data_IF_656841516080
#
_entry.id   IF_656841516080
#
_cell.length_a   1.000
_cell.length_b   1.000
_cell.length_c   1.000
_cell.angle_alpha   90.00
_cell.angle_beta   90.00
_cell.angle_gamma   90.00
#
_symmetry.space_group_name_H-M   'P 1'
#
loop_
_entity.id
_entity.type
_entity.pdbx_description
1 polymer ?
#
# COMPACT_ATOMS: atom_id res chain seq x y z
N UNK A 1 3.40 -6.57 -12.10
CA UNK A 1 2.01 -5.59 -12.96
C UNK A 1 2.90 -5.13 -13.99
N UNK A 2 2.57 -5.74 -15.16
CA UNK A 2 2.20 -4.98 -17.03
C UNK A 2 1.54 -3.56 -17.38
N UNK A 3 2.29 -2.36 -16.78
CA UNK A 3 1.96 -1.21 -17.47
C UNK A 3 2.19 -1.07 -19.06
N UNK A 4 0.90 -0.88 -19.91
CA UNK A 4 1.32 -0.56 -21.09
C UNK A 4 1.38 1.28 -21.08
N UNK A 5 2.10 1.46 -22.36
CA UNK A 5 2.01 3.07 -22.52
C UNK A 5 1.55 3.20 -24.02
N UNK A 6 0.74 3.99 -24.45
CA UNK A 6 0.90 4.48 -26.17
C UNK A 6 1.90 5.91 -26.23
N UNK A 7 2.06 5.33 -26.93
CA UNK A 7 3.50 6.43 -27.40
C UNK A 7 3.87 6.97 -28.54
N UNK A 8 3.87 8.17 -29.33
CA UNK A 8 4.18 8.61 -30.85
C UNK A 8 5.06 8.23 -31.15
N UNK A 9 5.07 7.69 -32.33
CA UNK A 9 5.83 6.34 -32.82
C UNK A 9 7.34 7.19 -32.60
N UNK A 10 7.63 8.49 -33.61
CA UNK A 10 8.82 9.45 -33.15
C UNK A 10 9.45 9.47 -31.84
N UNK A 11 8.70 9.98 -30.42
CA UNK A 11 8.94 9.22 -29.40
C UNK A 11 9.85 8.16 -29.12
N UNK A 12 8.79 6.92 -29.32
CA UNK A 12 9.22 5.69 -29.43
C UNK A 12 10.58 5.17 -29.88
N UNK A 13 10.66 5.97 -31.10
CA UNK A 13 11.92 5.36 -31.91
C UNK A 13 12.82 6.13 -31.26
N UNK A 14 13.01 7.70 -30.77
CA UNK A 14 14.47 8.57 -30.08
C UNK A 14 14.74 7.25 -29.00
N UNK A 15 13.21 6.91 -28.40
CA UNK A 15 13.63 6.02 -27.08
C UNK A 15 14.49 4.83 -27.57
N UNK A 16 14.03 3.98 -28.46
CA UNK A 16 14.44 2.87 -28.60
C UNK A 16 16.38 3.07 -29.10
N UNK A 17 16.56 4.08 -29.81
CA UNK A 17 17.83 4.76 -30.10
C UNK A 17 18.42 4.98 -28.84
N UNK A 18 18.12 5.66 -27.77
CA UNK A 18 18.78 6.00 -26.70
C UNK A 18 19.37 5.01 -25.63
N UNK A 19 18.78 3.94 -25.47
CA UNK A 19 18.39 2.33 -25.16
C UNK A 19 19.45 1.73 -26.06
N UNK A 20 19.60 1.37 -27.03
CA UNK A 20 20.57 1.01 -27.61
C UNK A 20 21.92 1.53 -27.58
N UNK A 21 22.08 2.53 -27.39
CA UNK A 21 23.50 3.19 -27.22
C UNK A 21 23.46 2.79 -25.77
N UNK A 22 22.93 2.22 -24.48
CA UNK A 22 23.26 1.81 -23.33
C UNK A 22 23.33 0.30 -23.24
N UNK A 23 22.89 -0.22 -24.33
CA UNK A 23 22.75 -1.65 -23.90
C UNK A 23 21.39 -2.51 -22.93
N UNK A 24 20.16 -1.56 -23.01
CA UNK A 24 19.25 -2.05 -21.95
C UNK A 24 17.81 -1.89 -22.48
N UNK A 25 17.23 -2.15 -22.52
CA UNK A 25 15.77 -2.08 -22.82
C UNK A 25 15.08 -0.46 -23.14
N UNK A 26 14.40 -0.51 -23.73
CA UNK A 26 13.63 0.94 -23.11
C UNK A 26 12.80 1.37 -22.06
N UNK A 27 12.37 0.02 -21.82
CA UNK A 27 11.24 0.46 -20.14
C UNK A 27 12.47 0.31 -18.84
N UNK A 28 13.61 0.17 -19.02
CA UNK A 28 14.44 0.16 -18.48
C UNK A 28 15.55 1.53 -18.09
N UNK A 29 15.75 1.71 -19.85
CA UNK A 29 16.46 3.05 -19.80
C UNK A 29 15.12 4.14 -19.34
N UNK A 30 13.65 4.02 -19.75
CA UNK A 30 12.69 4.98 -19.15
C UNK A 30 12.94 4.60 -17.84
N UNK A 31 12.96 3.46 -16.89
CA UNK A 31 12.99 3.38 -15.04
C UNK A 31 14.12 4.12 -14.73
N UNK A 32 15.67 4.27 -15.37
CA UNK A 32 16.35 4.90 -14.73
C UNK A 32 16.65 6.46 -15.28
N UNK A 33 15.74 6.84 -16.15
CA UNK A 33 16.16 8.22 -16.63
C UNK A 33 14.92 9.52 -16.08
N UNK A 34 13.35 8.61 -16.03
CA UNK A 34 12.76 9.26 -15.32
C UNK A 34 12.86 9.32 -13.77
N UNK A 35 12.84 10.43 -13.33
CA UNK A 35 13.13 11.44 -12.37
C UNK A 35 11.79 10.51 -11.30
N UNK A 36 12.28 9.95 -10.88
CA UNK A 36 11.38 8.92 -9.64
C UNK A 36 10.73 10.10 -9.01
N UNK A 37 9.12 9.87 -9.15
CA UNK A 37 8.18 10.73 -9.29
C UNK A 37 8.29 10.59 -7.54
N UNK A 38 8.76 11.62 -6.34
CA UNK A 38 8.54 12.02 -5.20
C UNK A 38 7.51 12.89 -4.95
N UNK A 39 6.11 11.86 -4.84
CA UNK A 39 5.19 12.91 -4.06
C UNK A 39 5.36 13.42 -2.68
N UNK A 40 5.67 14.82 -3.08
CA UNK A 40 6.17 16.02 -2.40
C UNK A 40 4.29 16.06 -1.55
N UNK A 41 4.07 15.35 -1.11
CA UNK A 41 3.27 15.40 0.27
C UNK A 41 3.36 17.23 1.01
N UNK A 42 3.09 18.20 1.14
CA UNK A 42 3.09 19.16 2.11
C UNK A 42 2.90 18.97 3.43
N UNK A 43 3.27 19.19 4.52
CA UNK A 43 3.51 19.21 5.70
C UNK A 43 2.10 19.70 6.13
N UNK A 44 0.96 20.34 5.49
CA UNK A 44 -0.71 20.55 5.76
C UNK A 44 -1.36 19.37 5.43
N UNK A 45 -0.79 18.85 4.23
CA UNK A 45 -1.38 17.21 3.44
C UNK A 45 -1.62 16.63 4.49
N UNK A 46 -0.13 15.80 5.12
CA UNK A 46 0.49 15.11 5.48
C UNK A 46 0.08 15.08 6.73
N UNK A 47 -0.60 16.18 7.62
CA UNK A 47 -1.19 16.86 9.38
C UNK A 47 -2.57 16.16 8.80
N UNK A 48 -3.50 16.78 8.07
CA UNK A 48 -4.52 16.16 7.33
C UNK A 48 -4.92 14.87 7.26
N UNK A 49 -4.09 14.11 6.90
CA UNK A 49 -4.57 12.67 6.47
C UNK A 49 -4.08 12.09 7.62
N UNK A 50 -2.87 12.38 8.31
CA UNK A 50 -2.75 11.47 10.00
C UNK A 50 -4.25 12.18 10.94
N UNK A 51 -4.47 13.34 10.74
CA UNK A 51 -5.13 13.87 11.90
C UNK A 51 -7.01 12.50 11.17
N UNK A 52 -7.13 12.67 9.95
CA UNK A 52 -7.74 11.40 9.46
C UNK A 52 -7.79 10.50 9.72
N UNK A 53 -6.58 9.80 9.90
CA UNK A 53 -6.76 8.20 10.43
C UNK A 53 -6.41 8.02 12.14
N UNK A 54 -6.31 9.03 12.70
CA UNK A 54 -6.44 9.61 14.77
C UNK A 54 -7.81 9.59 14.59
N UNK A 55 -9.13 9.96 13.80
CA UNK A 55 -10.30 9.58 13.61
C UNK A 55 -10.37 8.28 13.88
N UNK A 56 -9.81 7.03 13.05
CA UNK A 56 -10.12 5.79 12.96
C UNK A 56 -9.62 5.19 13.85
N UNK A 57 -8.82 5.48 14.32
CA UNK A 57 -7.34 4.29 15.18
C UNK A 57 -8.38 4.19 16.51
N UNK A 58 -8.11 3.59 16.69
CA UNK A 58 -8.21 3.35 18.63
C UNK A 58 -7.04 2.25 19.18
N UNK A 59 -6.57 2.67 20.53
CA UNK A 59 -6.03 2.39 21.14
C UNK A 59 -6.59 1.38 22.35
N UNK A 60 -6.07 0.33 21.91
CA UNK A 60 -6.76 -0.87 22.77
C UNK A 60 -6.21 -0.62 24.53
N UNK A 61 -4.59 0.08 24.58
CA UNK A 61 -4.21 0.11 26.01
C UNK A 61 -3.32 -1.19 26.34
N UNK A 62 -3.21 -2.10 25.24
CA UNK A 62 -2.29 -3.20 25.43
C UNK A 62 -2.06 -3.48 23.99
N UNK A 63 -0.64 -4.57 24.07
CA UNK A 63 -0.29 -4.63 23.12
C UNK A 63 -1.20 -5.80 22.25
N UNK A 64 -1.48 -5.61 20.88
CA UNK A 64 -1.57 -6.49 20.06
C UNK A 64 -0.61 -7.25 19.49
N UNK A 65 -0.54 -8.47 19.59
CA UNK A 65 0.63 -9.21 18.50
C UNK A 65 -0.29 -9.91 17.69
N UNK A 66 0.30 -10.48 16.94
CA UNK A 66 0.63 -11.55 15.90
C UNK A 66 0.28 -12.97 16.82
N UNK A 67 0.61 -13.31 17.77
CA UNK A 67 0.30 -14.18 18.93
C UNK A 67 -0.83 -14.85 19.14
N UNK A 68 -1.01 -16.17 18.23
CA UNK A 68 -2.28 -16.83 18.09
C UNK A 68 -2.74 -17.28 19.68
N UNK A 69 -2.14 -17.37 20.59
CA UNK A 69 -2.66 -18.02 21.89
C UNK A 69 -2.94 -16.39 22.53
N UNK A 70 -2.54 -15.68 22.47
CA UNK A 70 -2.95 -14.05 23.00
C UNK A 70 -4.78 -13.58 22.03
N UNK A 71 -4.65 -13.85 20.76
CA UNK A 71 -5.77 -13.80 19.49
C UNK A 71 -7.05 -14.98 20.17
N UNK A 72 -6.52 -15.99 20.21
CA UNK A 72 -7.47 -17.16 20.60
C UNK A 72 -7.70 -16.72 21.90
N UNK A 73 -7.46 -15.92 23.79
CA UNK A 73 -7.68 -15.85 24.64
C UNK A 73 -8.66 -13.99 24.03
N UNK A 74 -8.39 -13.30 23.63
CA UNK A 74 -9.16 -12.73 23.38
C UNK A 74 -10.14 -12.46 22.92
N UNK A 75 -10.45 -13.60 21.85
CA UNK A 75 -11.22 -13.68 20.77
C UNK A 75 -12.77 -14.72 22.51
N UNK A 76 -11.97 -15.48 23.03
CA UNK A 76 -12.85 -16.54 24.21
C UNK A 76 -13.36 -15.39 25.05
N UNK A 77 -12.47 -14.31 25.42
CA UNK A 77 -12.95 -13.37 26.46
C UNK A 77 -14.14 -12.58 25.72
N UNK A 78 -13.80 -12.10 24.50
CA UNK A 78 -15.51 -11.22 23.90
C UNK A 78 -16.18 -12.18 23.51
N UNK A 79 -16.06 -13.05 23.17
CA UNK A 79 -17.40 -14.13 22.40
C UNK A 79 -17.25 -15.62 23.09
N UNK A 80 -16.66 -16.00 24.26
CA UNK A 80 -16.46 -17.29 24.89
C UNK A 80 -18.00 -17.51 25.95
N UNK A 81 -18.43 -16.43 26.17
CA UNK A 81 -19.69 -16.35 26.75
C UNK A 81 -21.03 -16.83 26.08
N UNK A 82 -21.86 -17.46 26.21
CA UNK A 82 -22.31 -18.83 25.73
C UNK A 82 -23.34 -18.34 24.31
N UNK A 83 -22.76 -17.96 23.21
CA UNK A 83 -23.70 -17.33 22.22
C UNK A 83 -24.88 -18.39 21.91
N UNK A 84 -25.27 -19.99 22.53
CA UNK A 84 -26.20 -20.68 22.48
C UNK A 84 -27.09 -20.63 23.09
N UNK A 85 -27.51 -19.30 23.89
CA UNK A 85 -28.48 -18.97 23.82
C UNK A 85 -29.34 -18.42 23.16
N UNK A 86 -28.76 -17.96 21.97
CA UNK A 86 -29.77 -17.65 21.22
C UNK A 86 -30.24 -18.30 19.81
N UNK A 87 -30.30 -19.83 20.19
CA UNK A 87 -30.74 -20.53 19.32
C UNK A 87 -31.35 -21.72 20.27
N UNK A 88 -31.96 -21.41 20.78
CA UNK A 88 -33.31 -22.29 21.70
C UNK A 88 -34.30 -21.48 21.96
N UNK A 89 -35.04 -21.90 20.94
CA UNK A 89 -37.06 -21.00 21.08
C UNK A 89 -37.84 -22.51 20.40
#
# INVERSE_FOLDING_TARGET
MSQKLELPDEVYSALVEAAKDTGITPADWISEKLPKFRVVVSDEERRADDARLEQHTVSLGYATGIDNESIESDLAREYGDDHRDLYHK
#
